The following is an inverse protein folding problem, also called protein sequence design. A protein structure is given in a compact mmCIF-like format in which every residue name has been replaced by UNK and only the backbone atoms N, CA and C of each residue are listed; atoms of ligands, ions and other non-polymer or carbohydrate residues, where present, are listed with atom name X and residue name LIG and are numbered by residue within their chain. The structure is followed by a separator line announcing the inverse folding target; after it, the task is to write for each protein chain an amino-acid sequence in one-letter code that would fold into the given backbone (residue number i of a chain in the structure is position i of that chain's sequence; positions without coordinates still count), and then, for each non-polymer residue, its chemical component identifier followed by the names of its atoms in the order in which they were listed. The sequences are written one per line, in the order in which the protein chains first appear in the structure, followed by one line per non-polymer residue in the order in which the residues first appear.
data_IF_686235030063
#
_entry.id   IF_686235030063
#
_cell.length_a   1.000
_cell.length_b   1.000
_cell.length_c   1.000
_cell.angle_alpha   90.00
_cell.angle_beta   90.00
_cell.angle_gamma   90.00
#
_symmetry.space_group_name_H-M   'P 1'
#
loop_
_entity.id
_entity.type
_entity.pdbx_description
1 polymer ?
#
# COMPACT_ATOMS: atom_id res chain seq x y z
N UNK A 1 1.72 21.77 -1.92
CA UNK A 1 1.22 20.65 -2.30
C UNK A 1 1.78 19.61 -3.27
N UNK A 2 2.23 19.98 -4.83
CA UNK A 2 2.60 19.47 -5.12
C UNK A 2 3.95 18.67 -4.34
N UNK A 3 4.69 18.81 -3.51
CA UNK A 3 5.58 17.99 -3.08
C UNK A 3 4.95 16.93 -2.12
N UNK A 4 4.11 17.00 -1.91
CA UNK A 4 3.25 15.97 -1.16
C UNK A 4 2.81 14.63 -1.70
N UNK A 5 2.64 15.34 -3.07
CA UNK A 5 1.92 14.19 -3.90
C UNK A 5 3.37 13.57 -5.20
N UNK A 6 4.32 14.23 -4.96
CA UNK A 6 5.74 14.00 -5.65
C UNK A 6 6.38 12.68 -4.76
N UNK A 7 6.04 13.05 -3.31
CA UNK A 7 6.41 12.02 -2.53
C UNK A 7 5.70 10.55 -2.36
N UNK A 8 4.55 10.81 -2.29
CA UNK A 8 3.60 10.10 -2.59
C UNK A 8 3.93 9.10 -3.56
N UNK A 9 4.26 9.58 -4.89
CA UNK A 9 4.92 8.75 -6.01
C UNK A 9 5.59 8.56 -6.08
N UNK A 10 7.06 9.02 -5.45
CA UNK A 10 8.54 8.28 -5.23
C UNK A 10 7.98 6.78 -4.41
N UNK A 11 6.99 7.37 -2.76
CA UNK A 11 7.36 5.99 -2.07
C UNK A 11 6.35 4.53 -3.00
N UNK A 12 5.27 5.08 -3.78
CA UNK A 12 4.55 4.29 -3.95
C UNK A 12 5.37 3.52 -5.13
N UNK A 13 6.44 4.49 -5.98
CA UNK A 13 7.91 3.82 -6.55
C UNK A 13 8.45 2.67 -6.41
N UNK A 14 9.10 2.89 -4.82
CA UNK A 14 9.45 2.30 -4.34
C UNK A 14 9.46 1.45 -3.90
N UNK A 15 8.24 1.57 -2.68
CA UNK A 15 7.14 0.45 -2.56
C UNK A 15 7.10 -0.82 -3.56
N UNK A 16 7.08 -0.50 -4.82
CA UNK A 16 6.06 -1.27 -6.25
C UNK A 16 7.35 -1.74 -6.48
N UNK A 17 9.10 -1.21 -6.23
CA UNK A 17 10.27 -2.05 -6.75
C UNK A 17 10.54 -3.05 -5.85
N UNK A 18 10.39 -2.81 -4.52
CA UNK A 18 11.26 -3.38 -3.60
C UNK A 18 9.84 -4.80 -3.01
N UNK A 19 8.51 -4.64 -3.02
CA UNK A 19 7.72 -5.54 -2.77
C UNK A 19 6.61 -5.73 -3.95
N UNK A 20 7.11 -5.03 -5.25
CA UNK A 20 6.03 -5.67 -6.05
C UNK A 20 4.60 -4.32 -6.30
N UNK A 21 3.69 -4.25 -7.82
CA UNK A 21 2.74 -3.56 -7.59
C UNK A 21 1.69 -3.98 -6.88
N UNK A 22 1.67 -4.92 -5.96
CA UNK A 22 0.69 -5.57 -4.83
C UNK A 22 1.26 -5.03 -3.46
N UNK A 23 2.18 -4.16 -3.12
CA UNK A 23 2.52 -3.52 -2.20
C UNK A 23 1.78 -2.04 -2.05
N UNK A 24 1.75 -1.59 -3.29
CA UNK A 24 1.29 0.04 -3.99
C UNK A 24 -0.32 -0.20 -3.73
N UNK A 25 -1.02 -1.76 -4.33
CA UNK A 25 -2.37 -1.65 -4.23
C UNK A 25 -2.82 -1.97 -2.85
N UNK A 26 -2.08 -2.40 -1.68
CA UNK A 26 -2.57 -2.97 -0.74
C UNK A 26 -2.52 -1.80 0.50
N UNK A 27 -1.73 -0.92 0.25
CA UNK A 27 -1.49 0.07 0.43
C UNK A 27 -2.22 1.52 0.35
N UNK A 28 -2.72 1.46 -1.39
CA UNK A 28 -3.91 2.50 -1.40
C UNK A 28 -5.32 1.50 -1.16
N UNK A 29 -5.82 0.61 -0.74
CA UNK A 29 -7.08 -0.23 0.07
C UNK A 29 -7.23 0.53 1.20
N UNK A 30 -5.89 0.32 1.94
CA UNK A 30 -6.20 0.73 3.00
C UNK A 30 -6.55 2.30 3.57
N UNK A 31 -5.56 3.14 2.44
CA UNK A 31 -5.83 4.48 2.43
C UNK A 31 -7.24 5.10 2.21
N UNK A 32 -7.92 4.42 1.00
CA UNK A 32 -9.14 4.17 0.58
C UNK A 32 -10.53 3.93 1.44
N UNK A 33 -9.55 2.73 2.16
CA UNK A 33 -10.82 2.04 3.36
C UNK A 33 -10.63 3.36 4.10
N UNK A 34 -9.59 4.09 5.25
CA UNK A 34 -9.60 5.13 6.20
C UNK A 34 -9.82 5.94 5.26
N UNK A 35 -10.25 6.92 4.38
CA UNK A 35 -11.07 7.94 3.22
C UNK A 35 -12.24 7.42 3.93
N UNK A 36 -12.97 6.22 3.40
CA UNK A 36 -14.98 5.52 3.14
C UNK A 36 -14.76 4.85 4.56
N UNK A 37 -14.25 4.95 5.90
CA UNK A 37 -14.53 4.36 7.10
C UNK A 37 -15.26 3.15 6.56
N UNK A 38 -14.30 2.33 5.91
CA UNK A 38 -14.97 1.09 5.65
C UNK A 38 -13.69 0.14 6.51
N UNK A 39 -14.25 -0.71 7.41
CA UNK A 39 -13.37 -1.71 8.42
C UNK A 39 -13.17 -2.69 7.36
N UNK A 40 -14.26 -2.83 6.23
CA UNK A 40 -13.54 -4.12 5.64
C UNK A 40 -12.73 -3.90 4.03
N UNK A 41 -12.69 -2.37 4.03
CA UNK A 41 -11.47 -2.29 3.18
C UNK A 41 -10.44 -1.66 3.51
N UNK A 42 -10.21 -1.34 4.91
CA UNK A 42 -8.84 -1.62 5.97
C UNK A 42 -8.30 -2.78 6.00
N UNK A 43 -9.16 -3.60 6.08
CA UNK A 43 -9.39 -4.93 6.60
C UNK A 43 -7.63 -5.59 5.15
N UNK A 44 -8.89 -5.79 4.20
CA UNK A 44 -8.48 -6.68 3.04
C UNK A 44 -7.03 -5.73 2.34
N UNK A 45 -7.13 -4.26 2.31
CA UNK A 45 -6.17 -3.62 2.35
C UNK A 45 -4.41 -4.29 3.31
N UNK A 46 -4.88 -4.26 4.42
CA UNK A 46 -3.75 -4.36 5.21
C UNK A 46 -3.26 -5.83 5.58
N UNK A 47 -3.99 -6.91 4.98
CA UNK A 47 -4.46 -8.42 4.32
C UNK A 47 -3.11 -8.32 3.36
N UNK A 48 -3.58 -7.53 2.27
CA UNK A 48 -2.91 -7.70 1.31
C UNK A 48 -1.15 -7.11 1.77
N UNK A 49 -1.19 -5.60 2.22
CA UNK A 49 0.20 -5.89 2.85
C UNK A 49 1.05 -6.72 3.35
N UNK A 50 0.04 -7.57 4.93
CA UNK A 50 0.35 -8.43 5.24
C UNK A 50 1.23 -9.25 3.94
N UNK A 51 0.31 -9.66 3.76
CA UNK A 51 0.96 -11.20 2.38
C UNK A 51 2.06 -10.94 1.54
N UNK A 52 2.04 -9.81 1.25
CA UNK A 52 3.17 -8.91 0.56
C UNK A 52 4.50 -9.33 1.42
N UNK A 53 4.30 -8.44 2.55
CA UNK A 53 5.46 -8.54 3.71
C UNK A 53 6.17 -10.36 3.49
N UNK A 54 4.79 -10.45 3.94
CA UNK A 54 5.33 -12.23 4.12
C UNK A 54 6.04 -13.44 3.15
N UNK A 55 5.61 -12.45 1.67
CA UNK A 55 6.01 -13.42 0.46
C UNK A 55 7.21 -12.92 0.07
N UNK A 56 7.53 -11.39 0.41
CA UNK A 56 8.72 -10.95 -0.15
C UNK A 56 9.52 -10.71 0.49
N UNK A 57 9.43 -10.51 2.00
CA UNK A 57 10.14 -9.83 3.25
C UNK A 57 11.02 -11.06 3.99
N UNK A 58 11.15 -11.99 2.92
CA UNK A 58 11.72 -13.30 3.69
C UNK A 58 13.16 -13.74 2.45
N UNK A 59 13.04 -12.62 1.51
CA UNK A 59 14.53 -12.59 0.63
C UNK A 59 15.66 -11.71 1.00
#
# INVERSE_FOLDING_TARGET
MLWSHVLAALLEQYLAWQYGPLMGLGVLLVAAGLRARSGYAMCVGGVLVLLVLVSYGHR
#
